data_IF_816893176036
#
_entry.id   IF_816893176036
#
_cell.length_a   1.000
_cell.length_b   1.000
_cell.length_c   1.000
_cell.angle_alpha   90.00
_cell.angle_beta   90.00
_cell.angle_gamma   90.00
#
_symmetry.space_group_name_H-M   'P 1'
#
loop_
_entity.id
_entity.type
_entity.pdbx_description
1 polymer ?
#
# COMPACT_ATOMS: atom_id res chain seq x y z
N UNK A 1 -42.44 23.59 -30.01
CA UNK A 1 -41.22 22.90 -29.14
C UNK A 1 -42.68 21.80 -28.57
N UNK A 2 -41.89 20.89 -28.42
CA UNK A 2 -42.97 19.52 -27.76
C UNK A 2 -42.17 18.42 -27.30
N UNK A 3 -43.16 18.31 -26.88
CA UNK A 3 -42.52 17.36 -25.44
C UNK A 3 -41.28 15.84 -26.55
N UNK A 4 -41.87 15.44 -27.50
CA UNK A 4 -41.40 14.57 -27.96
C UNK A 4 -40.25 14.99 -28.51
N UNK A 5 -39.93 15.93 -29.45
CA UNK A 5 -38.70 16.90 -29.84
C UNK A 5 -37.81 16.48 -28.91
N UNK A 6 -37.82 17.11 -27.49
CA UNK A 6 -36.79 17.47 -26.38
C UNK A 6 -36.76 15.78 -25.80
N UNK A 7 -37.76 15.29 -25.57
CA UNK A 7 -37.47 13.66 -25.38
C UNK A 7 -36.22 12.75 -26.28
N UNK A 8 -36.51 13.09 -27.87
CA UNK A 8 -35.59 12.50 -28.81
C UNK A 8 -34.48 13.27 -28.27
N UNK A 9 -34.02 14.35 -28.31
CA UNK A 9 -33.03 15.17 -28.27
C UNK A 9 -32.29 14.49 -26.41
N UNK A 10 -32.99 14.17 -25.65
CA UNK A 10 -32.42 13.83 -24.22
C UNK A 10 -31.95 12.42 -24.76
N UNK A 11 -32.73 11.89 -25.38
CA UNK A 11 -32.02 10.08 -25.85
C UNK A 11 -31.44 9.98 -26.47
N UNK A 12 -30.96 11.35 -27.70
CA UNK A 12 -29.68 10.67 -28.55
C UNK A 12 -28.95 11.20 -28.02
N UNK A 13 -29.10 12.30 -26.90
CA UNK A 13 -27.57 12.76 -26.20
C UNK A 13 -27.23 12.05 -25.11
N UNK A 14 -28.43 10.87 -24.36
CA UNK A 14 -27.91 9.75 -23.05
C UNK A 14 -27.20 8.99 -24.09
N UNK A 15 -27.58 8.11 -25.11
CA UNK A 15 -26.65 7.40 -26.25
C UNK A 15 -25.47 8.06 -26.59
N UNK A 16 -25.23 9.00 -26.80
CA UNK A 16 -24.41 10.08 -27.55
C UNK A 16 -22.90 9.33 -26.22
N UNK A 17 -23.85 9.66 -24.99
CA UNK A 17 -22.95 9.49 -23.66
C UNK A 17 -22.26 8.82 -23.43
N UNK A 18 -23.04 7.31 -23.43
CA UNK A 18 -23.29 6.01 -22.98
C UNK A 18 -22.13 5.29 -24.39
N UNK A 19 -21.90 5.70 -25.26
CA UNK A 19 -21.10 5.43 -26.71
C UNK A 19 -19.67 6.04 -26.47
N UNK A 20 -19.56 7.34 -25.92
CA UNK A 20 -18.46 7.77 -25.66
C UNK A 20 -17.58 6.61 -23.89
N UNK A 21 -18.66 7.02 -23.23
CA UNK A 21 -18.14 5.96 -21.88
C UNK A 21 -17.65 4.50 -22.46
N UNK A 22 -18.34 3.96 -23.00
CA UNK A 22 -18.35 2.50 -23.57
C UNK A 22 -16.67 2.28 -24.10
N UNK A 23 -16.27 3.77 -24.85
CA UNK A 23 -15.63 3.62 -26.09
C UNK A 23 -14.07 3.92 -25.16
N UNK A 24 -13.80 4.58 -23.99
CA UNK A 24 -13.34 5.38 -23.26
C UNK A 24 -12.92 4.12 -22.28
N UNK A 25 -14.13 3.22 -21.81
CA UNK A 25 -13.36 2.01 -21.29
C UNK A 25 -13.03 0.75 -21.77
N UNK A 26 -13.35 0.99 -23.66
CA UNK A 26 -12.47 -0.58 -24.39
C UNK A 26 -11.10 0.04 -24.21
N UNK A 27 -10.91 1.91 -24.65
CA UNK A 27 -9.69 2.16 -24.63
C UNK A 27 -8.53 1.79 -23.01
N UNK A 28 -9.40 2.14 -22.31
CA UNK A 28 -8.71 2.23 -21.26
C UNK A 28 -7.98 0.30 -21.13
N UNK A 29 -8.83 -0.43 -21.29
CA UNK A 29 -8.71 -2.34 -21.16
C UNK A 29 -7.75 -2.68 -21.69
N UNK A 30 -7.68 -1.79 -23.00
CA UNK A 30 -6.63 -2.33 -24.05
C UNK A 30 -5.20 -1.47 -23.70
N UNK A 31 -5.55 -0.63 -23.20
CA UNK A 31 -3.66 -0.43 -22.73
C UNK A 31 -3.43 -0.68 -21.62
N UNK A 32 -4.34 -1.47 -20.23
CA UNK A 32 -4.25 -2.29 -19.76
C UNK A 32 -3.60 -3.20 -19.79
N UNK A 33 -4.23 -4.22 -21.11
CA UNK A 33 -3.80 -5.14 -21.14
C UNK A 33 -2.49 -5.50 -21.76
N UNK A 34 -2.14 -4.53 -23.19
CA UNK A 34 -0.83 -4.18 -23.16
C UNK A 34 0.07 -3.95 -22.27
N UNK A 35 -0.09 -3.02 -21.34
CA UNK A 35 0.71 -3.35 -20.27
C UNK A 35 1.57 -3.94 -19.72
N UNK A 36 0.26 -5.05 -19.28
CA UNK A 36 0.30 -6.45 -18.49
C UNK A 36 1.06 -7.46 -18.83
N UNK A 37 0.79 -7.60 -20.36
CA UNK A 37 1.04 -8.77 -21.28
C UNK A 37 2.97 -8.35 -21.77
N UNK A 38 3.18 -6.81 -21.73
CA UNK A 38 4.74 -6.58 -21.87
C UNK A 38 4.92 -6.85 -20.36
N UNK A 39 4.56 -6.51 -19.68
CA UNK A 39 5.13 -7.36 -18.07
C UNK A 39 5.30 -8.18 -17.96
N UNK A 40 4.47 -9.13 -18.37
CA UNK A 40 4.40 -10.78 -18.31
C UNK A 40 5.60 -11.51 -19.34
N UNK A 41 5.65 -10.72 -21.11
CA UNK A 41 6.46 -11.56 -21.65
C UNK A 41 8.11 -10.86 -21.23
N UNK A 42 8.28 -9.41 -20.67
CA UNK A 42 9.64 -9.75 -20.57
C UNK A 42 10.09 -9.85 -19.24
N UNK A 43 9.64 -10.25 -18.31
CA UNK A 43 9.64 -10.43 -16.83
C UNK A 43 9.93 -12.00 -16.88
N UNK A 44 9.28 -12.98 -17.73
CA UNK A 44 9.17 -14.39 -18.26
C UNK A 44 10.54 -15.04 -18.39
N UNK A 45 10.83 -13.55 -20.12
CA UNK A 45 11.95 -14.28 -20.32
C UNK A 45 13.21 -13.88 -19.93
N UNK A 46 13.21 -12.79 -18.99
CA UNK A 46 14.09 -12.34 -18.12
C UNK A 46 14.13 -13.60 -16.60
N UNK A 47 13.59 -14.03 -16.56
CA UNK A 47 13.42 -15.35 -15.50
C UNK A 47 13.89 -16.62 -15.78
N UNK A 48 13.39 -16.66 -16.98
CA UNK A 48 14.15 -17.52 -17.72
C UNK A 48 16.01 -17.57 -18.04
N UNK A 49 16.36 -16.53 -17.98
CA UNK A 49 17.89 -15.97 -18.36
C UNK A 49 18.59 -15.77 -16.73
N UNK A 50 17.67 -15.95 -16.17
CA UNK A 50 18.39 -15.80 -14.28
C UNK A 50 18.52 -17.08 -13.79
N UNK A 51 17.48 -17.64 -14.21
CA UNK A 51 17.29 -19.21 -13.59
C UNK A 51 18.71 -20.09 -14.40
N UNK A 52 19.02 -19.73 -15.14
CA UNK A 52 20.26 -19.98 -16.24
C UNK A 52 21.55 -19.50 -15.54
N UNK A 53 21.27 -18.50 -15.47
CA UNK A 53 22.87 -17.54 -14.73
C UNK A 53 23.00 -17.90 -13.36
N UNK A 54 22.11 -18.14 -12.29
CA UNK A 54 22.32 -17.95 -11.75
C UNK A 54 22.71 -16.92 -10.33
N UNK A 55 22.47 -15.53 -10.68
CA UNK A 55 22.07 -14.38 -10.61
C UNK A 55 22.77 -14.15 -9.06
N UNK A 56 23.78 -13.74 -8.69
CA UNK A 56 23.86 -13.38 -7.62
C UNK A 56 23.18 -11.92 -6.86
N UNK A 57 22.16 -11.93 -5.57
CA UNK A 57 21.69 -10.79 -5.16
C UNK A 57 22.34 -9.52 -4.63
N UNK A 58 22.56 -8.79 -4.94
CA UNK A 58 22.67 -7.51 -4.76
C UNK A 58 22.42 -6.40 -3.06
N UNK A 59 21.35 -7.18 -2.75
CA UNK A 59 20.71 -6.65 -1.36
C UNK A 59 21.28 -7.29 -0.15
N UNK A 60 20.84 -6.64 0.58
CA UNK A 60 21.40 -6.91 2.40
C UNK A 60 20.39 -6.61 2.80
N UNK A 61 19.80 -8.02 3.67
CA UNK A 61 18.67 -8.04 3.94
C UNK A 61 18.90 -7.62 5.75
N UNK A 62 18.08 -6.72 6.44
CA UNK A 62 17.80 -6.58 7.92
C UNK A 62 17.52 -7.04 8.42
N UNK A 63 17.72 -7.98 9.15
CA UNK A 63 16.53 -8.77 10.30
C UNK A 63 16.70 -8.48 11.73
N UNK A 64 16.06 -7.49 11.70
CA UNK A 64 15.92 -6.73 13.41
C UNK A 64 16.42 -7.61 14.92
N UNK A 65 17.66 -7.07 15.32
CA UNK A 65 17.89 -8.72 15.99
C UNK A 65 18.67 -9.54 16.07
N UNK A 66 19.08 -9.91 14.61
CA UNK A 66 19.30 -11.40 14.26
C UNK A 66 21.14 -10.76 13.77
N UNK A 67 20.89 -9.67 12.40
CA UNK A 67 21.82 -8.99 12.15
C UNK A 67 21.68 -8.93 10.10
N UNK A 68 22.45 -8.70 9.40
CA UNK A 68 22.70 -9.00 8.45
C UNK A 68 22.60 -9.99 7.66
N UNK A 69 21.39 -10.27 5.94
CA UNK A 69 21.48 -11.32 5.66
C UNK A 69 22.07 -11.05 4.10
N UNK A 70 23.08 -11.42 3.77
CA UNK A 70 24.17 -11.29 2.66
C UNK A 70 24.21 -12.44 1.79
N UNK A 71 24.87 -12.45 0.60
CA UNK A 71 25.51 -13.41 -0.10
C UNK A 71 24.22 -14.49 -0.67
N UNK A 72 23.23 -13.42 -1.00
CA UNK A 72 21.50 -14.55 -1.55
C UNK A 72 21.89 -14.17 -3.08
N UNK A 73 21.70 -15.69 -3.80
CA UNK A 73 21.54 -15.51 -5.11
C UNK A 73 19.73 -15.11 -5.62
N UNK A 74 19.43 -15.31 -6.36
CA UNK A 74 17.95 -15.57 -6.74
C UNK A 74 17.80 -16.72 -7.94
N UNK A 75 16.91 -17.59 -7.33
CA UNK A 75 16.61 -19.30 -7.92
C UNK A 75 15.31 -18.95 -8.09
N UNK A 76 14.79 -20.06 -8.72
CA UNK A 76 13.30 -20.52 -8.99
C UNK A 76 12.62 -19.14 -9.57
N UNK A 77 13.06 -18.44 -10.38
CA UNK A 77 12.18 -17.60 -11.10
C UNK A 77 10.99 -17.59 -11.52
N UNK A 78 9.86 -17.41 -11.70
CA UNK A 78 8.42 -17.69 -12.30
C UNK A 78 7.13 -16.88 -12.43
N UNK A 79 7.10 -16.55 -13.79
CA UNK A 79 5.89 -15.43 -13.60
C UNK A 79 4.79 -16.11 -14.13
N UNK A 80 3.50 -15.66 -14.22
CA UNK A 80 2.30 -16.06 -13.91
C UNK A 80 1.48 -15.30 -14.49
N UNK A 81 0.10 -15.11 -15.02
CA UNK A 81 -0.90 -13.93 -15.44
C UNK A 81 -2.23 -14.80 -15.03
N UNK A 82 -3.09 -13.27 -14.67
CA UNK A 82 -4.43 -13.81 -14.56
C UNK A 82 -5.23 -13.07 -15.44
N UNK A 83 -6.12 -13.51 -16.49
CA UNK A 83 -7.09 -13.02 -17.29
C UNK A 83 -8.48 -12.65 -16.62
N UNK A 84 -9.43 -11.97 -17.28
CA UNK A 84 -10.33 -11.35 -16.74
C UNK A 84 -11.59 -11.06 -18.21
N UNK A 85 -12.33 -11.58 -17.79
CA UNK A 85 -13.71 -11.43 -18.78
C UNK A 85 -14.24 -9.63 -18.63
N UNK A 86 -13.37 -8.84 -19.56
CA UNK A 86 -14.54 -7.25 -19.44
C UNK A 86 -15.04 -7.20 -20.81
N UNK A 87 -16.46 -6.40 -20.80
CA UNK A 87 -16.60 -5.72 -21.88
C UNK A 87 -17.68 -6.75 -22.93
N UNK A 88 -16.10 -7.29 -23.48
CA UNK A 88 -16.31 -8.40 -24.85
C UNK A 88 -15.24 -9.23 -25.28
N UNK A 89 -14.32 -9.25 -24.52
CA UNK A 89 -13.32 -10.43 -24.35
C UNK A 89 -12.40 -10.01 -23.45
N UNK A 90 -11.88 -11.23 -23.15
CA UNK A 90 -10.70 -11.78 -21.90
C UNK A 90 -9.62 -10.87 -21.85
N UNK A 91 -9.16 -10.20 -21.11
CA UNK A 91 -8.18 -9.20 -21.10
C UNK A 91 -6.97 -9.54 -20.36
N UNK A 92 -5.55 -9.48 -20.19
CA UNK A 92 -4.79 -9.42 -19.16
C UNK A 92 -5.38 -8.39 -17.22
N UNK A 93 -5.68 -9.41 -16.37
CA UNK A 93 -6.21 -8.74 -15.33
C UNK A 93 -4.79 -8.70 -14.08
N UNK A 94 -4.63 -9.83 -14.10
CA UNK A 94 -2.91 -9.51 -13.62
C UNK A 94 -1.74 -10.33 -13.35
N UNK A 95 -0.45 -9.72 -13.25
CA UNK A 95 0.47 -10.52 -13.46
C UNK A 95 1.58 -10.68 -12.22
N UNK A 96 1.71 -11.87 -12.48
CA UNK A 96 2.31 -12.41 -10.72
C UNK A 96 4.36 -12.88 -11.13
N UNK A 97 5.00 -12.29 -10.21
CA UNK A 97 6.79 -12.65 -10.56
C UNK A 97 6.96 -13.25 -9.20
N UNK A 98 8.03 -14.20 -9.07
CA UNK A 98 8.07 -14.59 -8.12
C UNK A 98 9.39 -14.84 -8.17
N UNK A 99 10.07 -14.91 -7.21
CA UNK A 99 11.67 -15.77 -7.08
C UNK A 99 11.91 -15.86 -5.70
N UNK A 100 13.13 -17.01 -6.17
CA UNK A 100 13.83 -17.58 -4.06
C UNK A 100 14.83 -16.23 -4.15
N UNK A 101 14.98 -16.03 -3.34
CA UNK A 101 16.33 -15.45 -2.81
C UNK A 101 17.27 -15.98 -1.43
N UNK A 102 17.74 -16.96 -1.67
CA UNK A 102 18.63 -18.20 -0.79
C UNK A 102 19.71 -17.84 -0.43
N UNK A 103 20.33 -18.20 0.88
CA UNK A 103 22.41 -17.78 0.93
C UNK A 103 21.97 -19.10 1.82
N UNK A 104 23.38 -19.62 1.69
CA UNK A 104 23.52 -20.72 2.71
C UNK A 104 23.80 -20.27 4.57
N UNK A 105 24.24 -18.69 4.63
CA UNK A 105 23.71 -18.62 5.69
C UNK A 105 22.86 -19.08 6.56
N UNK A 106 23.18 -19.35 8.02
CA UNK A 106 22.58 -19.67 8.96
C UNK A 106 22.22 -18.47 9.94
N UNK A 107 21.57 -17.91 10.75
CA UNK A 107 21.74 -17.15 11.36
C UNK A 107 21.07 -17.34 12.57
N UNK A 108 21.76 -17.64 13.97
CA UNK A 108 21.65 -18.00 15.15
C UNK A 108 21.38 -17.00 16.34
N UNK A 109 20.05 -17.01 16.55
CA UNK A 109 19.14 -15.51 17.59
C UNK A 109 18.63 -16.48 18.88
N UNK A 110 18.81 -15.95 20.14
CA UNK A 110 18.74 -16.30 21.29
C UNK A 110 17.42 -15.10 21.56
N UNK A 111 16.41 -15.93 21.92
CA UNK A 111 15.36 -14.34 22.45
C UNK A 111 14.91 -14.81 23.72
N UNK A 112 14.56 -14.70 24.57
CA UNK A 112 13.91 -14.15 26.09
C UNK A 112 12.45 -14.30 26.01
N UNK A 113 11.88 -15.03 26.74
CA UNK A 113 10.26 -15.29 26.94
C UNK A 113 9.31 -14.01 26.36
N UNK A 114 9.67 -12.89 26.66
CA UNK A 114 8.88 -11.72 26.40
C UNK A 114 9.18 -11.24 24.85
N UNK A 115 10.00 -11.95 24.69
CA UNK A 115 10.41 -11.54 23.01
C UNK A 115 9.93 -12.48 22.04
N UNK A 116 10.03 -13.83 22.08
CA UNK A 116 10.26 -15.04 21.63
C UNK A 116 9.17 -15.39 20.36
N UNK A 117 7.80 -15.21 21.33
CA UNK A 117 6.83 -15.14 20.35
C UNK A 117 6.79 -14.00 18.68
N UNK A 118 6.73 -12.71 19.54
CA UNK A 118 6.70 -11.60 18.69
C UNK A 118 8.08 -12.15 17.85
N UNK A 119 8.81 -12.30 17.86
CA UNK A 119 10.13 -13.13 16.74
C UNK A 119 9.66 -13.86 16.18
N UNK A 120 9.32 -14.96 16.63
CA UNK A 120 8.36 -16.25 15.94
C UNK A 120 7.28 -15.33 14.64
N UNK A 121 6.57 -14.37 15.19
CA UNK A 121 5.12 -13.72 14.34
C UNK A 121 5.89 -13.17 12.76
N UNK A 122 7.27 -12.47 13.33
CA UNK A 122 7.94 -11.95 12.67
C UNK A 122 8.68 -12.63 11.19
N UNK A 123 8.94 -13.96 11.79
CA UNK A 123 9.55 -14.84 10.85
C UNK A 123 8.32 -15.60 10.08
N UNK A 124 7.39 -15.29 10.37
CA UNK A 124 6.20 -15.90 10.11
C UNK A 124 5.85 -14.95 8.78
N UNK A 125 5.46 -13.84 9.15
CA UNK A 125 5.17 -12.65 8.26
C UNK A 125 6.32 -12.52 7.16
N UNK A 126 7.05 -12.84 7.10
CA UNK A 126 7.91 -12.43 5.99
C UNK A 126 8.66 -14.35 4.83
N UNK A 127 7.89 -14.77 5.82
CA UNK A 127 7.79 -15.64 5.57
C UNK A 127 9.16 -16.69 5.65
N UNK A 128 10.25 -16.70 6.13
CA UNK A 128 11.27 -17.16 6.30
C UNK A 128 11.58 -18.18 7.58
N UNK A 129 12.21 -19.25 6.72
CA UNK A 129 12.31 -20.64 6.96
C UNK A 129 13.31 -20.73 8.49
N UNK A 130 12.02 -20.93 9.29
CA UNK A 130 13.37 -21.39 11.39
C UNK A 130 13.04 -22.56 11.70
N UNK A 131 14.15 -22.86 12.58
CA UNK A 131 13.85 -23.69 13.69
C UNK A 131 14.05 -23.01 14.72
N UNK A 132 13.45 -23.66 15.93
CA UNK A 132 13.31 -23.02 17.19
C UNK A 132 13.72 -24.15 17.95
N UNK A 133 14.43 -24.15 19.17
CA UNK A 133 14.53 -25.13 20.32
C UNK A 133 14.13 -24.03 21.94
N UNK A 134 13.21 -24.63 23.18
CA UNK A 134 12.94 -24.20 23.80
C UNK A 134 13.58 -24.80 25.47
N UNK A 135 14.93 -24.01 25.64
CA UNK A 135 15.39 -24.14 26.92
C UNK A 135 14.59 -24.15 28.15
N UNK A 136 14.36 -24.82 28.90
CA UNK A 136 13.35 -24.48 30.31
C UNK A 136 14.22 -24.87 31.39
N UNK A 137 14.04 -24.04 32.64
CA UNK A 137 14.79 -23.93 33.93
C UNK A 137 14.24 -25.70 34.47
N UNK A 138 15.09 -26.07 35.91
CA UNK A 138 14.81 -26.95 36.44
C UNK A 138 13.26 -26.93 37.10
N UNK A 139 12.57 -26.02 37.00
CA UNK A 139 11.68 -25.45 37.33
C UNK A 139 10.06 -25.64 36.22
N UNK A 140 10.98 -25.71 35.10
CA UNK A 140 10.27 -26.21 33.79
C UNK A 140 9.92 -24.90 33.09
N UNK A 141 10.31 -23.70 33.79
CA UNK A 141 10.08 -22.20 33.55
C UNK A 141 11.02 -21.92 31.69
N UNK A 142 10.57 -21.57 30.90
CA UNK A 142 10.90 -21.11 29.25
C UNK A 142 11.37 -20.45 29.98
N UNK A 143 13.21 -20.13 29.67
CA UNK A 143 13.95 -18.97 29.76
C UNK A 143 14.80 -18.29 29.02
N UNK A 144 14.86 -19.36 28.08
CA UNK A 144 15.13 -18.90 26.23
C UNK A 144 14.88 -19.59 25.18
N UNK A 145 14.31 -19.30 23.63
CA UNK A 145 14.29 -19.87 22.53
C UNK A 145 15.59 -19.83 21.85
N UNK A 146 16.18 -20.19 20.76
CA UNK A 146 17.36 -20.85 19.90
C UNK A 146 16.58 -20.66 18.77
N UNK A 147 16.32 -19.65 17.63
CA UNK A 147 15.98 -19.71 16.51
C UNK A 147 17.35 -20.05 15.45
N UNK A 148 17.54 -20.69 14.76
CA UNK A 148 17.96 -20.87 13.77
C UNK A 148 17.31 -20.59 12.31
N UNK A 149 17.60 -19.37 12.17
CA UNK A 149 17.09 -18.82 10.62
C UNK A 149 17.53 -18.67 9.55
N UNK A 150 17.09 -20.28 8.46
CA UNK A 150 18.10 -20.15 6.99
C UNK A 150 17.39 -18.53 6.35
N UNK A 151 18.65 -18.52 5.95
CA UNK A 151 18.30 -17.34 4.51
C UNK A 151 18.04 -17.69 3.47
N UNK A 152 16.49 -17.92 3.46
CA UNK A 152 16.01 -18.29 2.10
C UNK A 152 14.35 -18.08 2.31
N UNK A 153 13.92 -17.29 1.26
CA UNK A 153 12.48 -16.11 0.90
C UNK A 153 12.03 -15.96 0.52
N UNK A 154 11.43 -15.97 0.04
CA UNK A 154 10.21 -15.00 -1.24
C UNK A 154 10.50 -13.54 -1.90
N UNK A 155 10.64 -13.38 -3.20
CA UNK A 155 10.58 -12.02 -3.41
C UNK A 155 9.62 -12.32 -4.17
N UNK A 156 8.75 -11.08 -4.48
CA UNK A 156 7.53 -11.03 -5.34
C UNK A 156 6.64 -9.83 -5.49
N UNK A 157 6.45 -9.65 -6.85
CA UNK A 157 5.58 -8.59 -7.73
C UNK A 157 4.01 -8.99 -8.04
N UNK A 158 3.31 -7.82 -7.96
CA UNK A 158 2.02 -8.68 -8.17
C UNK A 158 2.18 -7.23 -9.17
N UNK A 159 1.23 -7.15 -10.17
CA UNK A 159 0.51 -5.94 -11.25
C UNK A 159 -0.72 -6.26 -11.07
N UNK A 160 -1.59 -5.52 -10.54
CA UNK A 160 -2.81 -5.54 -10.99
C UNK A 160 -3.65 -4.32 -12.09
N UNK A 161 -4.23 -4.63 -12.93
CA UNK A 161 -4.53 -3.44 -13.76
C UNK A 161 -6.54 -3.34 -13.92
N UNK A 162 -6.54 -2.04 -13.53
CA UNK A 162 -7.84 -1.80 -13.68
C UNK A 162 -8.38 -0.83 -15.04
N UNK A 163 -9.28 -1.61 -15.74
CA UNK A 163 -9.84 -1.66 -16.71
C UNK A 163 -10.67 -0.51 -17.01
N UNK A 164 -11.09 0.04 -15.65
CA UNK A 164 -12.48 0.64 -15.99
C UNK A 164 -11.48 1.83 -15.82
N UNK A 165 -10.97 2.58 -15.12
CA UNK A 165 -9.47 3.55 -14.69
C UNK A 165 -8.41 3.63 -15.58
N UNK A 166 -8.08 2.38 -15.96
CA UNK A 166 -6.82 2.60 -17.21
C UNK A 166 -5.39 2.83 -16.07
N UNK A 167 -5.59 2.22 -15.01
CA UNK A 167 -4.48 2.50 -13.67
C UNK A 167 -3.75 0.66 -13.83
N UNK A 168 -2.95 1.08 -13.34
CA UNK A 168 -1.40 0.03 -12.98
C UNK A 168 -1.17 0.03 -11.59
N UNK A 169 -1.35 -0.74 -10.54
CA UNK A 169 -1.08 -0.84 -8.93
C UNK A 169 0.15 -2.17 -9.45
N UNK A 170 1.16 -1.60 -8.77
CA UNK A 170 2.41 -2.75 -8.73
C UNK A 170 2.67 -2.35 -7.34
N UNK A 171 2.25 -4.35 -6.79
CA UNK A 171 3.16 -4.29 -5.22
C UNK A 171 3.95 -5.31 -5.55
N UNK A 172 5.35 -4.86 -4.64
CA UNK A 172 6.62 -5.70 -4.96
C UNK A 172 6.75 -5.88 -3.23
N UNK A 173 6.72 -6.97 -3.11
CA UNK A 173 7.28 -7.46 -1.17
C UNK A 173 8.74 -8.65 -1.50
N UNK A 174 9.34 -7.90 -0.15
CA UNK A 174 10.61 -8.29 -0.22
C UNK A 174 11.57 -7.78 -0.99
N UNK A 175 11.17 -7.16 -1.59
CA UNK A 175 12.47 -6.10 -3.08
C UNK A 175 13.23 -5.60 -2.31
N UNK A 176 14.51 -5.79 -2.57
CA UNK A 176 15.62 -4.75 -1.50
C UNK A 176 15.68 -4.85 0.15
N UNK A 177 14.22 -4.93 0.84
CA UNK A 177 14.52 -4.93 2.05
C UNK A 177 12.99 -6.13 2.59
N UNK A 178 12.86 -6.37 4.18
CA UNK A 178 11.53 -7.16 4.47
C UNK A 178 10.88 -5.74 4.55
N UNK A 179 9.96 -5.48 3.32
CA UNK A 179 8.82 -4.55 3.24
C UNK A 179 7.54 -5.02 2.17
N UNK A 180 6.87 -4.10 1.90
CA UNK A 180 5.71 -4.04 1.03
C UNK A 180 6.07 -2.57 0.32
N UNK A 181 6.80 -2.87 -0.74
CA UNK A 181 6.49 -1.44 -1.84
C UNK A 181 5.02 -1.54 -2.15
N UNK A 182 4.47 0.06 -2.72
CA UNK A 182 3.10 -0.20 -3.70
C UNK A 182 2.94 0.96 -4.49
N UNK A 183 3.38 0.56 -5.55
CA UNK A 183 3.67 1.98 -6.90
C UNK A 183 2.07 1.79 -7.35
N UNK A 184 1.82 3.32 -7.94
CA UNK A 184 0.84 3.44 -8.96
C UNK A 184 1.15 4.31 -10.47
N UNK A 185 0.49 3.82 -11.52
CA UNK A 185 0.60 4.42 -12.59
C UNK A 185 -0.57 4.43 -13.58
N UNK A 186 -0.08 5.28 -14.53
CA UNK A 186 -1.70 4.81 -15.91
C UNK A 186 -0.88 4.12 -17.00
N UNK A 187 -1.74 2.97 -17.04
CA UNK A 187 -1.03 1.82 -18.05
C UNK A 187 -0.29 2.47 -18.95
N UNK A 188 -0.74 3.24 -20.14
CA UNK A 188 -0.21 3.84 -21.11
C UNK A 188 0.74 4.60 -20.83
N UNK A 189 1.50 4.55 -19.69
CA UNK A 189 2.73 4.92 -19.36
C UNK A 189 3.84 4.07 -18.73
N UNK A 190 3.33 2.96 -18.51
CA UNK A 190 3.88 1.62 -18.69
C UNK A 190 4.80 0.82 -19.68
N UNK A 191 5.42 1.85 -20.67
CA UNK A 191 6.11 0.90 -21.81
C UNK A 191 7.42 0.19 -21.41
N UNK A 192 8.21 0.23 -22.39
CA UNK A 192 9.19 -1.09 -22.67
C UNK A 192 10.52 -0.67 -21.83
N UNK A 193 10.32 0.97 -21.73
CA UNK A 193 11.44 1.55 -20.57
C UNK A 193 10.80 1.17 -19.30
N UNK A 194 9.72 1.41 -19.05
CA UNK A 194 9.52 1.16 -17.66
C UNK A 194 9.45 -0.02 -17.12
N UNK A 195 8.99 -1.46 -17.82
CA UNK A 195 9.16 -2.59 -17.48
C UNK A 195 10.73 -2.96 -17.40
N UNK A 196 11.31 -2.55 -18.13
CA UNK A 196 13.00 -2.82 -18.06
C UNK A 196 13.78 -2.24 -16.51
N UNK A 197 13.15 -0.76 -16.28
CA UNK A 197 13.82 -0.45 -14.73
C UNK A 197 13.00 -1.09 -13.95
N UNK A 198 11.51 -1.28 -13.71
CA UNK A 198 11.18 -2.28 -12.62
C UNK A 198 11.77 -3.56 -12.68
N UNK A 199 12.10 -4.06 -13.83
CA UNK A 199 12.87 -5.62 -13.52
C UNK A 199 14.23 -4.97 -13.37
N UNK A 200 15.03 -4.02 -13.62
CA UNK A 200 16.23 -3.86 -12.76
C UNK A 200 15.88 -3.75 -11.18
N UNK A 201 15.08 -2.62 -10.87
CA UNK A 201 14.45 -2.54 -9.40
C UNK A 201 14.04 -4.19 -8.88
N UNK A 202 13.57 -4.96 -8.92
CA UNK A 202 13.40 -5.73 -8.76
C UNK A 202 14.77 -7.31 -8.62
N UNK A 203 16.09 -6.69 -9.22
CA UNK A 203 17.08 -7.21 -9.45
C UNK A 203 18.24 -6.94 -8.46
N UNK A 204 17.63 -5.29 -8.25
CA UNK A 204 18.66 -4.89 -7.58
C UNK A 204 19.83 -4.05 -8.25
N UNK A 205 19.31 -3.98 -9.44
CA UNK A 205 20.45 -3.41 -10.59
C UNK A 205 20.13 -1.80 -10.18
N UNK A 206 21.61 -1.00 -10.68
CA UNK A 206 20.79 0.18 -10.88
C UNK A 206 19.74 0.67 -11.92
N UNK A 207 19.10 1.60 -11.22
CA UNK A 207 17.34 2.05 -11.96
C UNK A 207 16.67 3.33 -11.72
N UNK A 208 15.90 3.50 -12.62
CA UNK A 208 15.02 4.95 -12.19
C UNK A 208 13.84 4.60 -12.07
N UNK A 209 13.28 3.52 -11.51
CA UNK A 209 12.16 2.93 -11.33
C UNK A 209 11.56 3.83 -10.83
N UNK A 210 12.32 4.21 -9.35
CA UNK A 210 10.96 5.05 -8.48
C UNK A 210 10.64 6.64 -9.25
N UNK A 211 11.68 7.12 -10.06
CA UNK A 211 11.52 8.42 -10.93
C UNK A 211 10.71 7.89 -11.66
N UNK A 212 10.57 7.18 -12.80
CA UNK A 212 9.56 6.79 -13.64
C UNK A 212 7.74 6.65 -13.02
N UNK A 213 7.88 6.01 -11.77
CA UNK A 213 6.54 6.15 -10.92
C UNK A 213 6.07 7.72 -10.67
N UNK A 214 7.35 8.19 -10.12
CA UNK A 214 6.69 9.75 -8.95
C UNK A 214 6.37 10.20 -10.54
N UNK A 215 6.98 10.36 -11.66
CA UNK A 215 6.82 11.19 -12.79
C UNK A 215 5.31 10.90 -13.71
N UNK A 216 4.82 9.68 -13.10
CA UNK A 216 3.55 9.45 -13.56
C UNK A 216 2.22 10.51 -13.11
N UNK A 217 1.02 10.59 -14.01
CA UNK A 217 0.20 11.54 -13.31
C UNK A 217 -0.53 11.71 -12.16
N UNK A 218 -0.97 10.27 -12.21
CA UNK A 218 -1.30 10.04 -10.86
C UNK A 218 -0.26 10.26 -9.41
N UNK A 219 0.56 10.42 -9.79
CA UNK A 219 1.66 10.77 -8.87
C UNK A 219 1.87 11.95 -8.41
N UNK A 220 2.02 13.04 -9.77
CA UNK A 220 2.20 14.47 -9.67
C UNK A 220 0.79 15.00 -9.33
N UNK A 221 -0.53 14.40 -9.56
CA UNK A 221 -1.80 14.95 -8.88
C UNK A 221 -1.60 15.04 -7.28
N UNK A 222 -1.28 13.82 -6.73
CA UNK A 222 -1.18 13.99 -5.52
C UNK A 222 -0.15 14.96 -4.63
N UNK A 223 1.06 15.01 -5.33
CA UNK A 223 1.93 15.97 -4.52
C UNK A 223 1.19 17.87 -4.83
N UNK A 224 0.14 17.99 -5.42
CA UNK A 224 -0.04 19.14 -5.57
C UNK A 224 -1.42 19.98 -4.63
N UNK A 225 -2.08 18.47 -4.55
CA UNK A 225 -3.15 18.45 -3.95
C UNK A 225 -3.11 19.34 -2.04
N UNK A 226 -3.58 20.71 -2.08
CA UNK A 226 -3.45 21.50 -0.83
C UNK A 226 -4.03 20.48 0.35
N UNK A 227 -3.13 20.82 1.42
CA UNK A 227 -4.02 19.82 2.66
C UNK A 227 -5.08 19.86 3.27
N UNK A 228 -6.39 19.00 3.87
CA UNK A 228 -7.15 19.55 4.04
C UNK A 228 -7.23 20.19 5.06
N UNK A 229 -7.91 21.47 5.22
CA UNK A 229 -8.25 22.40 6.03
C UNK A 229 -8.74 22.31 6.90
N UNK A 230 -8.31 22.18 8.31
CA UNK A 230 -9.08 21.43 9.61
C UNK A 230 -10.21 22.38 9.71
N UNK A 231 -11.29 21.33 9.86
CA UNK A 231 -12.19 21.29 9.94
C UNK A 231 -12.76 22.74 11.12
N UNK A 232 -13.11 23.74 10.83
CA UNK A 232 -13.25 24.94 12.14
C UNK A 232 -14.74 24.54 12.71
N UNK A 233 -14.05 24.03 13.91
CA UNK A 233 -15.02 24.02 15.17
C UNK A 233 -15.85 25.12 15.05
N UNK A 234 -17.49 24.67 15.06
CA UNK A 234 -18.70 25.26 15.06
C UNK A 234 -18.35 26.76 16.34
N UNK A 235 -18.07 27.91 15.96
CA UNK A 235 -18.10 29.11 16.52
C UNK A 235 -19.42 29.26 17.30
N UNK A 236 -19.58 29.22 18.24
CA UNK A 236 -20.22 29.22 18.75
C UNK A 236 -20.69 30.84 19.28
N UNK A 237 -21.74 30.88 18.30
CA UNK A 237 -22.34 32.62 18.12
C UNK A 237 -22.83 33.04 19.80
N UNK A 238 -22.83 34.05 20.74
CA UNK A 238 -23.08 34.34 21.73
C UNK A 238 -24.35 35.04 21.74
N UNK A 239 -25.30 34.20 21.99
CA UNK A 239 -26.68 34.81 21.94
C UNK A 239 -27.02 36.53 22.01
N UNK A 240 -27.89 36.96 20.95
CA UNK A 240 -28.44 38.07 21.10
C UNK A 240 -29.39 38.42 22.06
N UNK A 241 -28.92 39.47 22.68
CA UNK A 241 -29.91 40.35 24.09
C UNK A 241 -30.83 40.83 23.25
N UNK A 242 -32.06 40.44 24.28
CA UNK A 242 -33.42 40.45 23.61
C UNK A 242 -33.06 41.79 24.42
N UNK A 243 -34.28 42.63 23.40
CA UNK A 243 -34.19 44.35 23.75
C UNK A 243 -35.32 44.25 24.89
N UNK A 244 -34.68 44.89 25.94
CA UNK A 244 -35.63 46.08 27.48
C UNK A 244 -37.18 46.59 26.80
N UNK A 245 -37.94 46.06 27.99
CA UNK A 245 -38.87 46.67 27.99
C UNK A 245 -38.95 47.28 29.76
N UNK A 246 -39.41 48.16 30.03
CA UNK A 246 -39.43 49.49 31.42
C UNK A 246 -41.03 49.56 31.45
N UNK A 247 -40.90 50.11 32.65
CA UNK A 247 -40.98 49.31 33.80
C UNK A 247 -41.87 49.12 34.51
N UNK A 248 -42.30 48.86 35.92
CA UNK A 248 -43.21 48.90 37.17
C UNK A 248 -42.85 49.09 38.71
N UNK A 249 -43.68 49.71 39.05
CA UNK A 249 -43.11 50.20 40.73
C UNK A 249 -42.64 49.56 41.91
N UNK A 250 -41.35 49.89 42.26
CA UNK A 250 -41.59 50.03 43.57
C UNK A 250 -42.05 49.65 44.80
N UNK A 251 -40.96 49.15 46.19
CA UNK A 251 -41.04 49.16 47.15
C UNK A 251 -39.88 49.27 48.16
N UNK A 252 -39.55 49.75 48.77
CA UNK A 252 -38.39 49.50 49.71
C UNK A 252 -38.44 48.45 50.82
N UNK A 253 -37.38 48.03 51.43
CA UNK A 253 -37.27 47.69 52.64
C UNK A 253 -36.31 46.16 52.61
N UNK A 254 -35.47 45.99 53.00
CA UNK A 254 -34.61 46.39 54.11
C UNK A 254 -33.63 45.34 54.71
N UNK A 255 -32.64 45.85 55.08
CA UNK A 255 -31.86 45.40 56.35
C UNK A 255 -31.46 43.41 56.57
N UNK A 256 -30.26 43.39 56.71
CA UNK A 256 -29.14 42.55 57.60
C UNK A 256 -28.59 41.64 56.84
N UNK A 257 -27.26 41.02 56.76
CA UNK A 257 -26.62 41.09 57.44
C UNK A 257 -25.47 39.62 57.26
N UNK A 258 -24.23 40.25 57.39
CA UNK A 258 -23.32 39.27 58.27
C UNK A 258 -22.27 38.47 57.16
N UNK A 259 -21.62 38.84 56.61
CA UNK A 259 -20.05 37.80 56.99
C UNK A 259 -20.14 36.26 57.75
N UNK A 260 -18.84 35.68 57.22
CA UNK A 260 -17.84 35.04 57.14
C UNK A 260 -17.79 33.68 56.55
N UNK A 261 -16.79 33.74 55.83
CA UNK A 261 -15.41 33.15 55.90
C UNK A 261 -15.78 31.83 56.33
N UNK A 262 -15.19 30.56 56.15
CA UNK A 262 -14.45 29.47 56.43
C UNK A 262 -13.80 28.87 55.36
N UNK A 263 -12.47 28.65 55.37
CA UNK A 263 -11.17 27.61 54.96
C UNK A 263 -11.30 26.61 55.98
N UNK A 264 -10.58 25.59 54.73
CA UNK A 264 -9.88 24.26 54.95
C UNK A 264 -10.20 23.28 54.01
N UNK A 265 -10.09 22.14 53.22
CA UNK A 265 -9.09 21.49 53.45
C UNK A 265 -8.09 20.69 54.59
N UNK A 266 -8.56 19.38 55.10
CA UNK A 266 -7.52 18.27 53.95
C UNK A 266 -8.45 17.48 53.26
#
# INVERSE_FOLDING_TARGET
MGLLDDLKKQADAAKAQDVDKTESLRSNAVAVDHALRRAFLYLNDLGKQLNVVKMPSPFVYKLPTVGDISGLAFRDFFVDFRTKNFIDKDYYNEVHVAARCSSEQVLSVKKGPDDMEKFRDILWQYNIEHKSEQYRDQRKVITHEIFQVKCDFRVQAKFDGDHETGRLKIMAKNVGDFNIDVFQMMALEFNDKAVEEFAKYFIGRPNEWAEIVKRSVLNQKAAVAPPPRPKAEPQYAPPKHAARAEPAAEEKRGLLGSLRSFIKKD
#
